data_IF_707584483774
#
_entry.id   IF_707584483774
#
_cell.length_a   1.000
_cell.length_b   1.000
_cell.length_c   1.000
_cell.angle_alpha   90.00
_cell.angle_beta   90.00
_cell.angle_gamma   90.00
#
_symmetry.space_group_name_H-M   'P 1'
#
loop_
_entity.id
_entity.type
_entity.pdbx_description
1 polymer ?
#
# COMPACT_ATOMS: atom_id res chain seq x y z
N UNK A 1 23.77 -28.49 13.03
CA UNK A 1 24.20 -27.04 13.55
C UNK A 1 23.89 -26.64 14.87
N UNK A 2 24.16 -26.30 15.40
CA UNK A 2 24.39 -25.95 17.07
C UNK A 2 23.38 -24.57 17.39
N UNK A 3 22.38 -25.02 18.30
CA UNK A 3 21.91 -23.82 18.64
C UNK A 3 22.53 -22.27 18.61
N UNK A 4 23.60 -21.94 18.60
CA UNK A 4 24.37 -20.59 18.66
C UNK A 4 24.82 -20.45 17.32
N UNK A 5 24.50 -21.48 16.49
CA UNK A 5 24.76 -21.48 14.52
C UNK A 5 23.28 -21.02 14.49
N UNK A 6 22.34 -21.84 14.95
CA UNK A 6 21.23 -21.44 14.25
C UNK A 6 20.50 -19.84 14.66
N UNK A 7 20.98 -19.46 16.15
CA UNK A 7 20.47 -17.77 16.58
C UNK A 7 21.52 -16.87 15.77
N UNK A 8 22.63 -17.15 15.47
CA UNK A 8 23.35 -16.65 14.62
C UNK A 8 23.51 -16.24 13.31
N UNK A 9 22.52 -17.63 12.40
CA UNK A 9 21.76 -17.03 11.61
C UNK A 9 20.54 -16.72 11.10
N UNK A 10 19.69 -16.69 12.03
CA UNK A 10 18.70 -16.27 12.25
C UNK A 10 19.13 -14.85 12.50
N UNK A 11 19.87 -14.14 13.31
CA UNK A 11 19.92 -12.82 13.58
C UNK A 11 20.74 -12.02 12.37
N UNK A 12 21.37 -12.61 11.33
CA UNK A 12 21.45 -12.28 9.80
C UNK A 12 20.63 -12.62 8.98
N UNK A 13 19.78 -13.39 9.07
CA UNK A 13 18.58 -13.50 8.13
C UNK A 13 17.37 -12.47 8.36
N UNK A 14 16.98 -12.20 9.78
CA UNK A 14 16.63 -10.52 10.09
C UNK A 14 17.46 -9.22 9.73
N UNK A 15 18.33 -9.24 9.66
CA UNK A 15 19.60 -8.06 9.33
C UNK A 15 19.00 -7.71 8.03
N UNK A 16 19.57 -9.04 6.58
CA UNK A 16 19.42 -8.80 5.49
C UNK A 16 17.56 -8.62 4.95
N UNK A 17 16.83 -9.73 5.77
CA UNK A 17 15.21 -9.05 5.91
C UNK A 17 15.34 -7.50 5.63
N UNK A 18 15.85 -6.76 7.22
CA UNK A 18 15.39 -5.30 7.51
C UNK A 18 16.05 -4.48 6.07
N UNK A 19 17.28 -4.80 6.00
CA UNK A 19 18.06 -3.75 5.31
C UNK A 19 17.06 -4.03 3.33
N UNK A 20 17.12 -4.82 2.62
CA UNK A 20 15.86 -5.36 1.50
C UNK A 20 14.65 -4.39 2.05
N UNK A 21 13.69 -4.90 2.71
CA UNK A 21 12.50 -3.87 3.70
C UNK A 21 12.67 -2.22 3.29
N UNK A 22 14.03 -1.81 3.96
CA UNK A 22 14.60 -0.05 4.04
C UNK A 22 14.77 0.36 2.34
N UNK A 23 15.19 -0.93 1.20
CA UNK A 23 15.28 -0.66 -0.09
C UNK A 23 14.07 -0.43 -0.83
N UNK A 24 13.26 -1.50 -0.71
CA UNK A 24 11.80 -1.98 -0.58
C UNK A 24 11.41 0.05 -0.59
N UNK A 25 11.14 0.09 0.32
CA UNK A 25 10.88 1.97 1.37
C UNK A 25 11.60 3.08 0.74
N UNK A 26 12.66 2.87 0.56
CA UNK A 26 13.55 3.75 0.00
C UNK A 26 13.03 3.76 -2.12
N UNK A 27 12.42 3.12 -2.51
CA UNK A 27 12.01 2.79 -3.50
C UNK A 27 10.57 3.55 -4.02
N UNK A 28 10.02 3.92 -2.68
CA UNK A 28 8.89 4.66 -2.74
C UNK A 28 8.66 5.91 -3.24
N UNK A 29 9.94 6.52 -3.19
CA UNK A 29 10.11 7.85 -3.53
C UNK A 29 9.56 7.88 -4.98
N UNK A 30 10.28 6.97 -6.19
CA UNK A 30 9.03 6.82 -7.31
C UNK A 30 7.99 7.15 -7.29
N UNK A 31 7.44 7.24 -6.61
CA UNK A 31 5.73 7.76 -6.21
C UNK A 31 5.53 9.01 -6.36
N UNK A 32 6.56 9.99 -6.28
CA UNK A 32 6.89 11.35 -6.52
C UNK A 32 6.34 11.78 -8.09
N UNK A 33 5.96 12.68 -8.67
CA UNK A 33 6.06 13.50 -9.95
C UNK A 33 5.87 14.74 -9.53
N UNK A 34 6.30 15.36 -10.34
CA UNK A 34 5.60 17.01 -11.28
C UNK A 34 5.42 17.22 -12.43
N UNK A 35 4.16 16.89 -12.71
CA UNK A 35 3.52 17.05 -14.15
C UNK A 35 2.70 17.92 -14.19
N UNK A 36 2.57 18.74 -15.64
CA UNK A 36 1.68 19.98 -15.70
C UNK A 36 0.23 20.10 -14.85
N UNK A 37 0.16 18.28 -14.75
CA UNK A 37 -1.50 18.30 -14.14
C UNK A 37 -1.43 17.93 -12.76
N UNK A 38 -0.40 17.58 -12.69
CA UNK A 38 -0.54 16.39 -10.85
C UNK A 38 0.93 16.78 -10.49
N UNK A 39 0.69 17.07 -9.71
CA UNK A 39 1.91 16.81 -8.12
C UNK A 39 1.86 16.19 -7.09
N UNK A 40 2.47 14.95 -7.28
CA UNK A 40 2.42 13.85 -5.72
C UNK A 40 4.17 13.74 -5.52
N UNK A 41 4.03 14.35 -3.85
CA UNK A 41 4.80 14.77 -3.00
C UNK A 41 5.19 14.06 -1.91
N UNK A 42 6.66 13.55 -1.07
CA UNK A 42 6.71 13.05 -0.21
C UNK A 42 5.92 13.82 1.10
N UNK A 43 5.23 13.47 1.85
CA UNK A 43 4.94 14.08 3.14
C UNK A 43 5.60 13.30 4.65
N UNK A 44 6.24 14.20 5.40
CA UNK A 44 6.82 13.73 6.70
C UNK A 44 6.11 13.64 8.13
N UNK A 45 4.75 14.10 7.49
CA UNK A 45 3.53 13.68 8.37
C UNK A 45 3.54 12.42 8.61
N UNK A 46 3.76 11.87 9.94
CA UNK A 46 3.55 10.40 10.23
C UNK A 46 2.80 10.20 11.19
N UNK A 47 2.20 8.39 11.31
CA UNK A 47 1.14 8.41 12.11
C UNK A 47 1.27 7.61 12.80
N UNK A 48 2.73 6.94 13.21
CA UNK A 48 3.73 6.20 13.62
C UNK A 48 4.19 6.51 14.55
N UNK A 49 3.86 5.91 15.85
CA UNK A 49 5.08 5.38 16.64
C UNK A 49 6.03 4.71 16.80
N UNK A 50 7.35 5.55 17.02
CA UNK A 50 8.72 4.39 16.77
C UNK A 50 8.05 3.23 18.21
N UNK A 51 8.00 2.18 17.40
CA UNK A 51 8.25 1.03 18.18
C UNK A 51 9.72 0.01 17.42
N UNK A 52 9.78 -0.90 18.39
CA UNK A 52 10.88 -1.35 17.89
C UNK A 52 10.51 -2.97 17.30
N UNK A 53 10.52 -2.59 15.84
CA UNK A 53 9.93 -3.80 14.74
C UNK A 53 8.34 -3.30 14.52
N UNK A 54 8.44 -2.23 13.64
CA UNK A 54 7.10 -1.99 13.29
C UNK A 54 6.39 -2.70 12.27
N UNK A 55 5.41 -3.82 12.55
CA UNK A 55 5.07 -4.88 11.64
C UNK A 55 4.10 -4.23 10.29
N UNK A 56 3.97 -2.90 10.80
CA UNK A 56 3.22 -2.13 9.31
C UNK A 56 4.09 -0.40 9.03
N UNK A 57 4.74 -0.56 7.86
CA UNK A 57 5.41 1.02 7.66
C UNK A 57 5.40 1.44 6.80
N UNK A 58 5.03 2.53 6.54
CA UNK A 58 3.81 3.71 5.92
C UNK A 58 4.78 4.68 5.42
N UNK A 59 4.73 5.34 3.95
CA UNK A 59 4.73 6.02 3.35
C UNK A 59 3.61 6.80 3.15
N UNK A 60 3.73 8.43 3.10
CA UNK A 60 2.44 9.07 3.22
C UNK A 60 3.08 10.42 1.85
N UNK A 61 2.04 10.86 0.77
CA UNK A 61 2.57 11.55 -0.20
C UNK A 61 1.03 11.86 -0.06
N UNK A 62 1.53 14.02 -0.86
CA UNK A 62 0.48 14.22 -0.84
C UNK A 62 -0.12 14.93 -2.27
N UNK A 63 -1.48 14.86 -2.64
CA UNK A 63 -1.90 14.85 -4.00
C UNK A 63 -1.91 16.46 -4.41
N UNK A 64 -1.72 17.12 -5.54
CA UNK A 64 -2.41 18.56 -5.78
C UNK A 64 -2.15 18.21 -7.27
N UNK A 65 -3.57 19.00 -7.62
CA UNK A 65 -4.02 19.31 -8.81
C UNK A 65 -3.66 20.50 -9.41
N UNK A 66 -3.68 20.30 -10.77
CA UNK A 66 -3.49 21.81 -11.05
C UNK A 66 -4.53 21.89 -12.52
N UNK A 67 -5.06 23.25 -12.44
CA UNK A 67 -5.97 23.49 -13.45
C UNK A 67 -5.09 24.82 -14.29
N UNK A 68 -4.46 24.44 -14.80
CA UNK A 68 -4.06 26.25 -15.43
C UNK A 68 -2.64 26.59 -14.73
N UNK A 69 -3.20 27.87 -14.22
CA UNK A 69 -2.44 28.52 -13.23
C UNK A 69 -2.52 28.02 -11.45
N UNK A 70 -4.12 27.38 -11.05
CA UNK A 70 -4.34 27.27 -10.19
C UNK A 70 -3.70 25.53 -9.59
N UNK A 71 -3.45 25.50 -8.24
CA UNK A 71 -3.48 24.18 -7.92
C UNK A 71 -4.83 24.33 -6.80
N UNK A 72 -4.72 22.69 -6.40
CA UNK A 72 -5.19 22.76 -5.29
C UNK A 72 -5.16 21.27 -4.36
N UNK A 73 -5.10 20.81 -3.26
CA UNK A 73 -4.99 19.95 -2.72
C UNK A 73 -6.19 18.75 -2.95
N UNK A 74 -5.39 17.69 -3.94
CA UNK A 74 -7.08 16.69 -3.96
C UNK A 74 -6.58 14.98 -3.31
N UNK A 75 -5.94 15.01 -1.97
CA UNK A 75 -5.70 13.99 -1.38
C UNK A 75 -4.76 13.47 -0.81
N UNK A 76 -4.70 12.19 -0.52
CA UNK A 76 -3.33 11.66 0.14
C UNK A 76 -3.38 10.01 -0.18
N UNK A 77 -2.17 9.70 -0.27
CA UNK A 77 -1.43 8.79 -0.86
C UNK A 77 -1.13 8.16 0.35
N UNK A 78 -1.04 6.25 0.86
CA UNK A 78 -0.86 5.97 1.81
C UNK A 78 -0.13 4.53 1.03
N UNK A 79 1.34 4.32 1.16
CA UNK A 79 1.83 3.35 0.90
C UNK A 79 2.36 2.30 2.16
N UNK A 80 2.23 1.35 2.24
CA UNK A 80 1.94 0.51 3.57
C UNK A 80 3.03 -0.99 3.07
N UNK A 81 4.24 -1.31 3.82
CA UNK A 81 4.57 -2.45 3.69
C UNK A 81 3.82 -3.34 4.97
N UNK A 82 3.11 -4.35 4.98
CA UNK A 82 2.38 -4.97 5.96
C UNK A 82 3.20 -6.65 6.10
N UNK A 83 3.60 -7.19 7.11
CA UNK A 83 4.45 -8.00 6.82
C UNK A 83 3.97 -8.79 7.82
N UNK A 84 3.01 -8.72 9.36
CA UNK A 84 1.97 -9.72 9.56
C UNK A 84 0.77 -8.89 9.60
N UNK A 85 -0.33 -9.54 9.89
CA UNK A 85 -1.48 -9.53 10.35
C UNK A 85 -2.31 -10.05 11.98
N UNK A 86 -2.97 -10.20 12.82
CA UNK A 86 -3.49 -10.63 13.62
C UNK A 86 -4.52 -11.57 13.27
N UNK A 87 -4.97 -12.75 13.45
CA UNK A 87 -6.07 -13.65 12.91
C UNK A 87 -7.46 -12.83 13.32
N UNK A 88 -8.01 -12.45 11.97
CA UNK A 88 -9.27 -12.00 11.69
C UNK A 88 -10.33 -13.11 12.67
N UNK A 89 -11.32 -12.94 13.75
CA UNK A 89 -12.86 -13.40 13.83
C UNK A 89 -13.12 -14.12 12.75
N UNK A 90 -12.95 -14.95 12.26
CA UNK A 90 -13.76 -15.60 10.94
C UNK A 90 -13.13 -15.48 9.80
N UNK A 91 -11.29 -15.68 9.68
CA UNK A 91 -10.46 -15.49 8.64
C UNK A 91 -10.54 -16.87 7.93
N UNK A 92 -11.57 -17.64 7.58
CA UNK A 92 -11.07 -18.75 6.96
C UNK A 92 -11.28 -18.58 5.23
N UNK A 93 -11.89 -17.38 4.75
CA UNK A 93 -11.97 -17.58 3.56
C UNK A 93 -11.29 -16.49 2.67
N UNK A 94 -10.32 -15.17 3.39
CA UNK A 94 -9.16 -14.72 2.24
C UNK A 94 -7.79 -15.43 2.47
N UNK A 95 -7.92 -16.06 1.51
CA UNK A 95 -6.11 -16.65 0.89
C UNK A 95 -5.03 -15.75 1.21
N UNK A 96 -5.13 -14.31 0.75
CA UNK A 96 -4.07 -13.25 0.98
C UNK A 96 -3.98 -12.49 2.16
N UNK A 97 -5.09 -12.70 3.09
CA UNK A 97 -4.75 -12.11 4.63
C UNK A 97 -3.66 -12.31 4.84
N UNK A 98 -2.75 -13.29 5.03
CA UNK A 98 -2.07 -13.90 5.54
C UNK A 98 -0.50 -13.78 4.69
N UNK A 99 -0.68 -12.96 3.74
CA UNK A 99 0.56 -12.81 3.16
C UNK A 99 1.17 -11.65 3.15
N UNK A 100 2.52 -11.43 3.42
CA UNK A 100 3.05 -10.18 3.05
C UNK A 100 2.81 -9.35 1.45
N UNK A 101 2.60 -8.11 2.46
CA UNK A 101 2.15 -7.51 0.88
C UNK A 101 2.75 -5.73 0.75
N UNK A 102 2.23 -5.01 -0.15
CA UNK A 102 2.59 -3.75 0.19
C UNK A 102 1.24 -3.06 0.10
N UNK A 103 0.24 -2.38 0.23
CA UNK A 103 -0.71 -1.53 0.14
C UNK A 103 -0.50 -0.46 -0.21
N UNK A 104 -1.40 0.15 -1.20
CA UNK A 104 -1.43 1.18 -1.88
C UNK A 104 -3.10 2.06 -1.59
N UNK A 105 -3.29 2.47 -1.05
CA UNK A 105 -4.12 3.28 -0.79
C UNK A 105 -4.16 4.97 -1.68
N UNK A 106 -4.98 5.93 -1.86
CA UNK A 106 -5.11 6.80 -1.94
C UNK A 106 -7.08 7.39 -1.60
N UNK A 107 -6.63 8.72 -1.07
CA UNK A 107 -8.15 9.00 0.03
C UNK A 107 -8.07 10.65 -0.93
N UNK A 108 -9.08 10.50 -1.62
CA UNK A 108 -8.86 12.16 -2.06
C UNK A 108 -10.23 13.23 -1.10
N UNK A 109 -9.96 13.05 -0.02
CA UNK A 109 -9.77 14.55 1.04
C UNK A 109 -8.51 14.87 1.41
N UNK A 110 -8.86 16.25 1.55
CA UNK A 110 -7.41 16.72 1.50
C UNK A 110 -6.90 16.89 3.62
N UNK A 111 -7.98 16.76 4.40
CA UNK A 111 -7.81 16.49 5.70
C UNK A 111 -6.81 15.38 5.97
N UNK A 112 -5.71 15.35 6.64
CA UNK A 112 -5.13 14.40 6.96
C UNK A 112 -5.55 13.35 7.53
N UNK A 113 -6.61 13.03 8.50
CA UNK A 113 -7.50 12.43 9.58
C UNK A 113 -7.82 11.39 8.44
N UNK A 114 -8.03 11.64 7.07
CA UNK A 114 -8.82 10.67 6.59
C UNK A 114 -7.82 9.97 5.49
N UNK A 115 -6.53 9.83 5.56
CA UNK A 115 -5.86 9.17 4.88
C UNK A 115 -5.80 7.61 5.29
N UNK A 116 -5.27 6.91 4.35
CA UNK A 116 -5.40 5.25 4.75
C UNK A 116 -4.47 5.02 6.41
N UNK A 117 -4.99 4.40 6.79
CA UNK A 117 -4.03 4.08 8.15
C UNK A 117 -4.52 2.79 8.35
N UNK A 118 -3.18 1.93 7.72
CA UNK A 118 -2.92 0.65 7.73
C UNK A 118 -2.10 0.45 9.04
N UNK A 119 -2.99 -0.98 10.00
CA UNK A 119 -1.80 -1.49 10.84
C UNK A 119 -2.14 -3.14 10.92
N UNK A 120 -2.12 -3.27 12.39
CA UNK A 120 -1.82 -4.72 12.71
C UNK A 120 -3.15 -4.91 13.49
N UNK A 121 -3.90 -4.36 14.01
CA UNK A 121 -5.11 -4.71 15.14
C UNK A 121 -6.41 -4.81 13.70
N UNK A 122 -6.31 -4.62 12.83
CA UNK A 122 -7.23 -5.43 11.96
C UNK A 122 -6.45 -5.77 10.72
N UNK A 123 -6.52 -7.24 11.14
CA UNK A 123 -5.51 -7.95 10.13
C UNK A 123 -6.85 -8.47 8.87
N UNK A 124 -8.16 -8.01 9.17
CA UNK A 124 -9.22 -8.06 7.82
C UNK A 124 -8.75 -6.50 7.25
N UNK A 125 -8.02 -5.25 7.92
CA UNK A 125 -7.59 -3.95 7.46
C UNK A 125 -6.72 -3.84 6.63
N UNK A 126 -5.83 -5.02 6.27
CA UNK A 126 -5.08 -5.86 4.89
C UNK A 126 -5.83 -5.49 3.70
N UNK A 127 -6.98 -5.10 3.80
CA UNK A 127 -8.22 -5.07 2.95
C UNK A 127 -9.85 -4.86 3.17
N UNK A 128 -10.09 -4.66 4.40
CA UNK A 128 -11.64 -4.93 4.94
C UNK A 128 -11.79 -4.06 5.92
N UNK A 129 -11.76 -2.54 5.51
CA UNK A 129 -12.50 -1.60 7.07
C UNK A 129 -13.36 -1.91 6.94
N UNK A 130 -14.14 -1.82 8.11
CA UNK A 130 -15.47 -2.03 7.99
C UNK A 130 -16.42 -1.40 7.24
N UNK A 131 -16.20 -0.05 6.83
CA UNK A 131 -16.55 0.47 5.84
C UNK A 131 -16.22 0.08 4.29
N UNK A 132 -15.73 -1.00 3.91
CA UNK A 132 -14.90 -1.44 2.55
C UNK A 132 -15.56 -2.38 1.74
N UNK A 133 -15.99 -1.99 0.77
CA UNK A 133 -16.30 -3.03 -0.62
C UNK A 133 -15.39 -3.24 -1.21
N UNK A 134 -15.13 -4.80 -1.75
CA UNK A 134 -14.45 -5.28 -2.62
C UNK A 134 -15.13 -4.82 -4.14
N UNK A 135 -14.14 -4.14 -4.79
CA UNK A 135 -14.90 -3.84 -6.56
C UNK A 135 -13.63 -4.52 -7.35
N UNK A 136 -13.66 -5.96 -7.67
CA UNK A 136 -12.90 -6.17 -8.71
C UNK A 136 -11.48 -6.08 -7.94
N UNK A 137 -10.58 -5.63 -8.42
CA UNK A 137 -9.20 -5.65 -7.85
C UNK A 137 -8.95 -4.46 -6.97
N UNK A 138 -9.82 -3.83 -6.22
CA UNK A 138 -9.77 -2.97 -5.18
C UNK A 138 -10.95 -3.08 -4.32
N UNK A 139 -10.03 -1.92 -3.03
CA UNK A 139 -11.58 -1.98 -2.04
C UNK A 139 -11.83 -0.78 -1.89
N UNK A 140 -13.16 -0.75 -1.84
CA UNK A 140 -13.47 0.93 -2.18
C UNK A 140 -14.00 1.21 -0.80
N UNK A 141 -13.93 2.51 -0.47
CA UNK A 141 -14.53 2.50 0.52
C UNK A 141 -16.43 3.16 0.76
N UNK A 142 -17.24 2.38 1.64
CA UNK A 142 -18.52 2.62 1.35
C UNK A 142 -19.32 3.78 1.31
N UNK A 143 -19.08 4.54 2.52
CA UNK A 143 -19.45 5.71 2.74
C UNK A 143 -19.00 7.58 1.04
N UNK A 144 -18.92 6.51 -0.33
CA UNK A 144 -19.03 7.32 -1.39
C UNK A 144 -17.98 7.95 -1.72
N UNK A 145 -17.08 8.53 -0.61
CA UNK A 145 -15.50 9.44 -0.88
C UNK A 145 -14.84 9.20 -2.33
N UNK A 146 -15.20 7.77 -2.52
CA UNK A 146 -14.32 7.44 -3.96
C UNK A 146 -13.02 6.96 -3.38
N UNK A 147 -12.46 6.98 -2.29
CA UNK A 147 -11.45 6.32 -1.75
C UNK A 147 -11.13 4.73 -1.79
N UNK A 148 -10.12 4.74 -2.35
CA UNK A 148 -9.97 3.18 -2.78
C UNK A 148 -8.43 2.72 -2.06
N UNK A 149 -8.08 1.51 -2.41
CA UNK A 149 -6.64 0.83 -2.12
C UNK A 149 -6.55 -0.66 -2.94
N UNK A 150 -5.55 -0.90 -3.08
CA UNK A 150 -5.01 -2.33 -3.45
C UNK A 150 -3.85 -2.94 -3.01
N UNK A 151 -3.70 -4.18 -3.38
CA UNK A 151 -2.34 -4.66 -2.37
C UNK A 151 -1.59 -5.93 -3.19
N UNK A 152 -0.36 -5.52 -2.95
CA UNK A 152 0.54 -6.25 -4.22
C UNK A 152 1.14 -6.93 -3.15
N UNK A 153 1.58 -8.48 -3.49
CA UNK A 153 2.39 -9.50 -2.89
C UNK A 153 3.86 -8.91 -2.67
N UNK A 154 4.43 -9.47 -2.04
CA UNK A 154 5.69 -8.41 -1.48
C UNK A 154 6.68 -8.91 -2.01
N UNK A 155 6.72 -10.08 -2.53
CA UNK A 155 7.24 -11.27 -3.66
C UNK A 155 7.40 -10.98 -4.51
N UNK A 156 6.54 -10.29 -5.21
CA UNK A 156 6.39 -9.61 -6.75
C UNK A 156 7.26 -8.58 -6.65
N UNK A 157 7.60 -7.78 -5.42
CA UNK A 157 8.52 -5.98 -5.38
C UNK A 157 10.09 -6.44 -4.92
N UNK A 158 10.26 -7.11 -6.16
CA UNK A 158 12.56 -7.74 -5.93
C UNK A 158 13.21 -6.58 -6.30
N UNK A 159 12.57 -5.48 -7.04
CA UNK A 159 13.18 -4.90 -7.90
C UNK A 159 12.91 -3.18 -8.39
N UNK A 160 13.61 -2.57 -8.46
CA UNK A 160 12.85 -1.38 -8.34
C UNK A 160 12.04 -0.79 -9.98
N UNK A 161 11.84 -2.01 -10.71
CA UNK A 161 11.54 -1.96 -11.77
C UNK A 161 9.99 -3.25 -11.66
N UNK A 162 10.31 -3.56 -10.82
CA UNK A 162 8.95 -4.20 -10.51
C UNK A 162 7.86 -3.12 -9.17
N UNK A 163 8.72 -2.60 -8.49
CA UNK A 163 8.30 -1.04 -7.98
C UNK A 163 7.50 -0.15 -9.09
N UNK A 164 7.84 -0.04 -10.24
CA UNK A 164 7.47 0.68 -11.09
C UNK A 164 5.98 0.40 -11.99
N UNK A 165 6.42 -0.91 -12.12
CA UNK A 165 5.65 -1.72 -12.72
C UNK A 165 4.09 -1.80 -12.19
N UNK A 166 4.62 -2.44 -10.37
CA UNK A 166 3.32 -2.95 -9.92
C UNK A 166 2.62 -1.89 -9.07
N UNK A 167 2.89 -0.56 -8.93
CA UNK A 167 2.78 0.49 -7.77
C UNK A 167 2.70 1.55 -8.82
N UNK A 168 4.06 2.18 -9.06
CA UNK A 168 4.13 4.03 -9.49
C UNK A 168 3.10 3.75 -10.82
N UNK A 169 3.12 3.19 -11.87
CA UNK A 169 2.44 3.01 -12.73
C UNK A 169 0.94 3.28 -12.34
N UNK A 170 0.72 1.98 -12.12
CA UNK A 170 -0.74 2.03 -11.41
C UNK A 170 -1.30 2.90 -11.11
N UNK A 171 -0.88 3.56 -9.93
CA UNK A 171 -0.99 4.77 -8.82
C UNK A 171 -1.36 5.59 -9.50
N UNK A 172 -0.42 6.15 -10.77
CA UNK A 172 -0.92 7.44 -11.30
C UNK A 172 -1.66 6.64 -12.37
N UNK A 173 -2.04 6.18 -13.33
CA UNK A 173 -3.16 6.34 -13.97
C UNK A 173 -4.23 6.25 -13.32
N UNK A 174 -4.77 5.61 -12.05
CA UNK A 174 -5.63 5.52 -11.33
C UNK A 174 -6.04 6.59 -10.84
N UNK A 175 -5.32 7.57 -10.26
CA UNK A 175 -5.31 9.13 -9.56
C UNK A 175 -5.88 9.82 -11.20
N UNK A 176 -5.16 9.83 -12.14
CA UNK A 176 -5.15 10.66 -13.55
C UNK A 176 -6.84 10.05 -13.47
N UNK A 177 -7.35 9.32 -13.34
CA UNK A 177 -8.78 8.34 -13.98
C UNK A 177 -8.29 7.85 -15.43
N UNK A 178 -7.22 7.63 -15.49
CA UNK A 178 -6.99 7.56 -17.00
C UNK A 178 -7.33 5.79 -17.65
N UNK A 179 -8.28 5.54 -16.95
CA UNK A 179 -8.64 3.58 -17.16
C UNK A 179 -9.51 3.31 -16.06
N UNK A 180 -9.71 2.09 -15.89
CA UNK A 180 -10.42 1.57 -14.82
C UNK A 180 -9.56 0.83 -14.27
N UNK A 181 -9.98 0.33 -13.09
CA UNK A 181 -9.39 -0.34 -12.39
C UNK A 181 -8.58 -1.77 -12.41
N UNK A 182 -9.94 -2.18 -12.99
CA UNK A 182 -10.24 -3.20 -13.97
C UNK A 182 -9.09 -3.33 -15.12
N UNK A 183 -8.92 -2.72 -16.09
CA UNK A 183 -7.95 -2.28 -17.12
C UNK A 183 -6.43 -1.81 -16.80
N UNK A 184 -6.21 -1.11 -15.21
CA UNK A 184 -5.13 -0.42 -15.01
C UNK A 184 -4.58 -1.76 -14.37
N UNK A 185 -4.99 -2.37 -13.48
CA UNK A 185 -5.00 -3.49 -12.64
C UNK A 185 -4.54 -4.84 -13.26
N UNK A 186 -5.45 -4.87 -14.19
CA UNK A 186 -5.78 -6.23 -15.39
C UNK A 186 -4.47 -6.54 -15.76
N UNK A 187 -3.01 -6.22 -15.96
CA UNK A 187 -2.04 -6.41 -16.13
C UNK A 187 -1.37 -7.36 -15.10
N UNK A 188 -1.11 -6.75 -14.35
CA UNK A 188 -0.34 -7.30 -13.23
C UNK A 188 -0.95 -8.04 -11.96
N UNK A 189 -2.37 -8.40 -12.12
CA UNK A 189 -3.72 -9.47 -11.86
C UNK A 189 -2.69 -10.53 -10.62
N UNK A 190 -1.84 -11.09 -11.42
CA UNK A 190 -1.31 -12.08 -10.85
C UNK A 190 0.06 -12.39 -9.61
N UNK A 191 0.21 -11.03 -9.49
CA UNK A 191 1.21 -10.24 -8.44
C UNK A 191 0.57 -9.11 -7.59
N UNK A 192 -1.22 -9.46 -7.37
CA UNK A 192 -1.68 -8.63 -6.26
C UNK A 192 -2.83 -9.73 -5.45
N UNK A 193 -2.98 -9.13 -4.48
CA UNK A 193 -3.48 -9.61 -3.08
C UNK A 193 -5.08 -9.32 -3.20
N UNK A 194 -5.79 -10.27 -4.52
CA UNK A 194 -7.10 -10.34 -5.19
C UNK A 194 -8.34 -9.93 -3.83
N UNK A 195 -8.47 -9.00 -3.31
CA UNK A 195 -10.15 -9.07 -2.50
C UNK A 195 -11.00 -10.51 -2.41
N UNK A 196 -11.31 -11.26 -1.49
CA UNK A 196 -12.37 -11.72 -1.98
C UNK A 196 -13.52 -11.13 -2.22
N UNK A 197 -14.03 -11.79 -3.08
CA UNK A 197 -15.54 -11.67 -4.21
C UNK A 197 -16.57 -12.19 -3.50
N UNK A 198 -17.82 -10.87 -3.55
CA UNK A 198 -18.84 -11.52 -2.86
C UNK A 198 -19.51 -12.68 -4.17
N UNK A 199 -19.85 -14.11 -3.20
CA UNK A 199 -20.46 -14.78 -4.37
C UNK A 199 -21.84 -14.56 -4.69
#
# INVERSE_FOLDING_TARGET
MSASEALWQSAQNLLDAQMNLNKLYGAFSQIECVTKDLTIQYSNKSAERDVWVNPVRSAFFQVTKHKGKKSFEAGWITVAIQLACEEPDGAGEWKYGRQAKVLVGYCPDTDWEYRWIFDTADPDGAGKFEDCTPEGKIWVHDDDDGGWFYAVQLDALDSVEAVDECLVTPLRALIKKDGTPEGVLGPIKDKLCIPPQKA
#
